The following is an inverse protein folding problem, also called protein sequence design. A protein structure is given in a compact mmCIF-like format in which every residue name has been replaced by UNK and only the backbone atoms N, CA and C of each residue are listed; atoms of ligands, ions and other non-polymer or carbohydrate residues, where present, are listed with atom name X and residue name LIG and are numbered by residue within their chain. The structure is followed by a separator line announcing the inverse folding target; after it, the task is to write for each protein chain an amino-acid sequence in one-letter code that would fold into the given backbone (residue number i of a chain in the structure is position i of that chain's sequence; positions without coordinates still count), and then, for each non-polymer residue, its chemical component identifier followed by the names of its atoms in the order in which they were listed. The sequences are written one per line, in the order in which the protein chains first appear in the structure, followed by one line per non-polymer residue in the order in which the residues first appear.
data_IF_699406034283
#
_entry.id   IF_699406034283
#
_cell.length_a   1.000
_cell.length_b   1.000
_cell.length_c   1.000
_cell.angle_alpha   90.00
_cell.angle_beta   90.00
_cell.angle_gamma   90.00
#
_symmetry.space_group_name_H-M   'P 1'
#
loop_
_entity.id
_entity.type
_entity.pdbx_description
1 polymer ?
#
# COMPACT_ATOMS: atom_id res chain seq x y z
N UNK A 1 -43.48 -25.08 -32.58
CA UNK A 1 -42.10 -24.66 -33.01
C UNK A 1 -41.91 -23.09 -32.70
N UNK A 2 -41.19 -22.86 -32.06
CA UNK A 2 -41.05 -21.28 -31.29
C UNK A 2 -39.25 -20.81 -31.62
N UNK A 3 -39.34 -19.62 -31.84
CA UNK A 3 -37.68 -19.58 -32.26
C UNK A 3 -37.04 -18.89 -30.92
N UNK A 4 -35.58 -19.43 -31.38
CA UNK A 4 -34.39 -19.11 -29.98
C UNK A 4 -34.43 -17.58 -29.67
N UNK A 5 -33.77 -17.49 -28.49
CA UNK A 5 -33.74 -16.27 -28.08
C UNK A 5 -32.68 -15.09 -28.35
N UNK A 6 -31.58 -15.79 -29.25
CA UNK A 6 -30.32 -15.14 -29.76
C UNK A 6 -30.22 -13.90 -30.61
N UNK A 7 -31.70 -13.57 -31.21
CA UNK A 7 -32.13 -12.63 -31.88
C UNK A 7 -32.60 -11.64 -31.33
N UNK A 8 -32.70 -11.54 -29.88
CA UNK A 8 -33.38 -10.01 -29.58
C UNK A 8 -32.05 -8.92 -29.07
N UNK A 9 -30.91 -9.13 -29.32
CA UNK A 9 -29.57 -8.72 -28.48
C UNK A 9 -28.94 -7.84 -29.55
N UNK A 10 -29.61 -7.81 -31.17
CA UNK A 10 -28.74 -7.48 -32.14
C UNK A 10 -29.30 -6.14 -32.31
N UNK A 11 -30.91 -5.55 -31.52
CA UNK A 11 -31.78 -4.36 -32.49
C UNK A 11 -31.33 -3.04 -31.05
N UNK A 12 -30.86 -2.85 -30.88
CA UNK A 12 -30.45 -1.22 -29.60
C UNK A 12 -29.30 -0.59 -30.80
N UNK A 13 -30.10 0.57 -31.74
CA UNK A 13 -29.52 1.56 -32.44
C UNK A 13 -29.73 2.56 -31.53
N UNK A 14 -28.94 3.17 -30.86
CA UNK A 14 -29.22 4.14 -29.88
C UNK A 14 -28.44 5.37 -31.47
N UNK A 15 -29.95 6.13 -31.46
CA UNK A 15 -29.41 7.60 -32.42
C UNK A 15 -29.55 8.46 -31.42
N UNK A 16 -28.68 8.74 -31.23
CA UNK A 16 -28.07 10.33 -30.52
C UNK A 16 -28.82 11.95 -31.21
N UNK A 17 -29.96 12.12 -30.46
CA UNK A 17 -30.06 13.42 -30.79
C UNK A 17 -30.22 14.45 -29.71
N UNK A 18 -29.42 15.67 -29.61
CA UNK A 18 -29.49 16.32 -28.61
C UNK A 18 -30.39 17.08 -28.46
N UNK A 19 -30.87 17.12 -26.69
CA UNK A 19 -31.56 18.41 -26.08
C UNK A 19 -31.15 17.93 -24.79
N UNK A 20 -30.19 19.10 -24.32
CA UNK A 20 -29.96 18.85 -22.79
C UNK A 20 -31.36 19.25 -21.76
N UNK A 21 -31.45 18.00 -20.75
CA UNK A 21 -31.74 17.92 -19.88
C UNK A 21 -31.60 17.22 -18.81
N UNK A 22 -31.63 17.34 -17.47
CA UNK A 22 -31.31 17.01 -16.12
C UNK A 22 -32.28 15.28 -16.09
N UNK A 23 -33.24 15.31 -16.73
CA UNK A 23 -34.13 13.99 -16.65
C UNK A 23 -33.49 12.55 -17.36
N UNK A 24 -32.33 13.29 -18.66
CA UNK A 24 -31.61 12.17 -19.13
C UNK A 24 -30.36 11.36 -17.79
N UNK A 25 -30.19 12.28 -17.09
CA UNK A 25 -29.19 11.53 -16.17
C UNK A 25 -30.30 10.72 -14.52
N UNK A 26 -31.39 11.72 -14.62
CA UNK A 26 -31.85 10.34 -13.65
C UNK A 26 -33.08 9.31 -13.93
N UNK A 27 -32.92 9.29 -15.28
CA UNK A 27 -33.73 7.96 -16.05
C UNK A 27 -32.12 6.90 -16.32
N UNK A 28 -31.12 7.21 -16.28
CA UNK A 28 -30.04 6.50 -16.41
C UNK A 28 -29.70 5.67 -14.69
N UNK A 29 -29.73 6.47 -13.82
CA UNK A 29 -29.73 6.15 -12.54
C UNK A 29 -30.61 4.96 -12.19
N UNK A 30 -32.22 5.21 -12.60
CA UNK A 30 -33.10 4.51 -13.04
C UNK A 30 -33.00 3.12 -13.23
N UNK A 31 -32.47 3.07 -14.49
CA UNK A 31 -32.34 2.24 -15.41
C UNK A 31 -30.91 1.50 -14.47
N UNK A 32 -30.23 1.75 -14.22
CA UNK A 32 -28.66 1.42 -12.86
C UNK A 32 -29.49 0.35 -11.83
N UNK A 33 -30.63 1.01 -11.36
CA UNK A 33 -31.11 0.51 -10.13
C UNK A 33 -31.74 -0.32 -10.89
N UNK A 34 -32.82 -0.41 -11.78
CA UNK A 34 -33.99 -1.77 -12.04
C UNK A 34 -32.76 -2.79 -12.48
N UNK A 35 -31.41 -2.09 -13.37
CA UNK A 35 -30.78 -3.24 -13.83
C UNK A 35 -30.12 -4.21 -12.70
N UNK A 36 -29.60 -3.60 -11.60
CA UNK A 36 -28.82 -4.44 -10.28
C UNK A 36 -30.33 -5.17 -9.47
N UNK A 37 -31.63 -5.04 -9.71
CA UNK A 37 -32.40 -5.92 -9.35
C UNK A 37 -32.86 -6.71 -9.92
N UNK A 38 -33.07 -6.55 -11.69
CA UNK A 38 -33.22 -7.73 -12.47
C UNK A 38 -31.89 -8.77 -12.39
N UNK A 39 -31.02 -8.61 -12.39
CA UNK A 39 -29.57 -9.54 -12.32
C UNK A 39 -29.73 -10.70 -11.14
N UNK A 40 -30.54 -10.44 -10.06
CA UNK A 40 -30.42 -11.30 -8.72
C UNK A 40 -30.88 -12.38 -9.09
N UNK A 41 -31.87 -12.75 -9.63
CA UNK A 41 -32.30 -14.32 -9.70
C UNK A 41 -32.30 -15.54 -10.68
N UNK A 42 -32.14 -15.45 -11.65
CA UNK A 42 -31.80 -16.38 -12.89
C UNK A 42 -30.56 -16.65 -12.35
N UNK A 43 -29.77 -16.10 -12.42
CA UNK A 43 -28.35 -16.41 -13.11
C UNK A 43 -27.30 -17.19 -12.06
N UNK A 44 -27.65 -17.25 -10.70
CA UNK A 44 -27.31 -17.78 -9.83
C UNK A 44 -26.92 -19.23 -9.54
N UNK A 45 -27.26 -20.27 -10.27
CA UNK A 45 -26.89 -21.18 -10.88
C UNK A 45 -25.51 -21.38 -11.41
N UNK A 46 -25.75 -20.78 -12.53
CA UNK A 46 -24.47 -21.02 -13.52
C UNK A 46 -22.77 -19.71 -13.14
N UNK A 47 -23.45 -19.05 -12.63
CA UNK A 47 -22.26 -18.45 -12.23
C UNK A 47 -21.20 -18.95 -11.20
N UNK A 48 -22.25 -19.60 -10.27
CA UNK A 48 -21.01 -20.10 -9.39
C UNK A 48 -20.08 -21.17 -9.77
N UNK A 49 -20.19 -21.97 -10.64
CA UNK A 49 -19.55 -23.16 -11.50
C UNK A 49 -17.90 -22.05 -11.85
N UNK A 50 -18.21 -20.86 -12.45
CA UNK A 50 -17.68 -20.03 -13.42
C UNK A 50 -16.76 -19.32 -12.57
N UNK A 51 -16.90 -18.70 -11.01
CA UNK A 51 -16.16 -18.08 -10.29
C UNK A 51 -15.21 -18.68 -9.66
N UNK A 52 -15.39 -19.83 -9.26
CA UNK A 52 -13.88 -20.94 -9.21
C UNK A 52 -12.78 -21.10 -10.08
N UNK A 53 -13.19 -20.68 -11.23
CA UNK A 53 -12.09 -21.24 -12.23
C UNK A 53 -11.49 -20.02 -12.88
N UNK A 54 -12.10 -18.38 -12.19
CA UNK A 54 -11.56 -16.89 -12.52
C UNK A 54 -10.79 -16.69 -11.49
N UNK A 55 -10.68 -16.95 -9.98
CA UNK A 55 -10.35 -16.49 -8.47
C UNK A 55 -8.54 -16.62 -8.70
N UNK A 56 -8.15 -16.68 -9.77
CA UNK A 56 -6.34 -17.04 -9.72
C UNK A 56 -5.63 -16.25 -10.43
N UNK A 57 -6.52 -14.88 -10.70
CA UNK A 57 -4.93 -14.23 -11.30
C UNK A 57 -3.91 -13.64 -10.52
N UNK A 58 -2.95 -13.70 -10.89
CA UNK A 58 -1.29 -13.37 -9.88
C UNK A 58 -1.63 -11.88 -9.33
N UNK A 59 -2.25 -11.05 -10.53
CA UNK A 59 -2.49 -10.00 -10.25
C UNK A 59 -2.83 -9.64 -8.87
N UNK A 60 -4.62 -9.90 -8.55
CA UNK A 60 -4.93 -10.01 -7.35
C UNK A 60 -4.29 -10.73 -6.33
N UNK A 61 -3.68 -11.23 -6.64
CA UNK A 61 -2.68 -11.78 -5.23
C UNK A 61 -2.04 -10.80 -4.43
N UNK A 62 -0.90 -10.16 -6.34
CA UNK A 62 0.24 -9.67 -5.79
C UNK A 62 -0.04 -8.27 -5.24
N UNK A 63 -0.99 -7.83 -5.65
CA UNK A 63 -1.57 -6.35 -5.12
C UNK A 63 -1.89 -5.82 -3.69
N UNK A 64 -2.60 -7.04 -3.43
CA UNK A 64 -3.11 -7.70 -1.46
C UNK A 64 -2.07 -7.60 -0.67
N UNK A 65 -0.87 -8.74 -1.36
CA UNK A 65 0.18 -8.67 -0.81
C UNK A 65 1.15 -7.22 -0.51
N UNK A 66 0.95 -6.45 -1.50
CA UNK A 66 1.76 -5.06 -1.78
C UNK A 66 1.09 -3.90 -1.05
N UNK A 67 -0.09 -3.80 -1.16
CA UNK A 67 -1.11 -3.16 -0.63
C UNK A 67 -1.82 -3.07 0.76
N UNK A 68 -1.89 -4.34 1.45
CA UNK A 68 -2.76 -4.78 2.53
C UNK A 68 -4.32 -4.89 1.74
N UNK A 69 -4.53 -5.83 2.33
CA UNK A 69 -6.36 -6.13 2.08
C UNK A 69 -7.23 -5.07 1.97
N UNK A 70 -6.68 -3.70 3.12
CA UNK A 70 -8.03 -2.61 2.87
C UNK A 70 -7.27 -1.46 1.95
N UNK A 71 -6.14 -1.28 1.19
CA UNK A 71 -5.88 -0.38 0.19
C UNK A 71 -5.85 -1.07 -1.28
N UNK A 72 -6.32 -2.10 -1.12
CA UNK A 72 -6.08 -3.19 -2.49
C UNK A 72 -6.76 -2.66 -3.31
N UNK A 73 -7.50 -2.49 -3.43
CA UNK A 73 -8.83 -1.80 -4.24
C UNK A 73 -8.58 -0.94 -5.02
N UNK A 74 -8.48 -0.01 -4.28
CA UNK A 74 -7.88 1.53 -4.42
C UNK A 74 -6.71 1.67 -5.05
N UNK A 75 -5.90 0.79 -4.61
CA UNK A 75 -4.65 0.63 -5.71
C UNK A 75 -4.99 0.27 -6.45
N UNK A 76 -5.58 -1.03 -6.89
CA UNK A 76 -5.61 -1.70 -8.05
C UNK A 76 -6.25 -0.38 -9.75
N UNK A 77 -7.51 0.19 -8.48
CA UNK A 77 -8.51 1.24 -10.00
C UNK A 77 -6.91 2.19 -10.16
N UNK A 78 -6.32 2.85 -9.38
CA UNK A 78 -5.35 3.62 -9.70
C UNK A 78 -4.01 3.26 -10.82
N UNK A 79 -4.14 2.29 -10.60
CA UNK A 79 -3.45 1.50 -11.68
C UNK A 79 -4.06 1.52 -13.55
N UNK A 80 -5.23 2.47 -13.34
CA UNK A 80 -6.03 2.46 -14.19
C UNK A 80 -7.24 1.34 -15.10
N UNK A 81 -7.84 1.47 -15.68
CA UNK A 81 -8.91 0.89 -16.89
C UNK A 81 -7.75 -0.90 -17.36
N UNK A 82 -6.75 -0.44 -18.21
CA UNK A 82 -6.01 -1.86 -18.20
C UNK A 82 -5.14 -2.60 -17.61
N UNK A 83 -5.28 -2.19 -16.40
CA UNK A 83 -5.06 -3.36 -14.94
C UNK A 83 -6.60 -3.74 -14.50
N UNK A 84 -7.28 -2.87 -13.64
CA UNK A 84 -8.21 -3.16 -13.19
C UNK A 84 -9.41 -3.80 -13.76
N UNK A 85 -9.37 -4.87 -14.67
CA UNK A 85 -10.18 -5.90 -15.25
C UNK A 85 -11.62 -6.52 -14.54
N UNK A 86 -12.35 -6.87 -14.53
CA UNK A 86 -13.30 -7.88 -13.73
C UNK A 86 -12.90 -8.85 -13.14
N UNK A 87 -12.02 -9.70 -13.69
CA UNK A 87 -11.32 -10.99 -13.29
C UNK A 87 -10.10 -10.66 -11.94
N UNK A 88 -9.70 -9.36 -12.17
CA UNK A 88 -8.43 -8.75 -11.13
C UNK A 88 -9.36 -8.60 -9.57
N UNK A 89 -10.29 -7.40 -10.52
CA UNK A 89 -11.29 -7.98 -8.73
C UNK A 89 -12.13 -8.63 -8.34
N UNK A 90 -12.34 -9.69 -8.88
CA UNK A 90 -12.96 -11.05 -8.12
C UNK A 90 -11.61 -11.47 -7.68
N UNK A 91 -10.52 -11.37 -7.96
CA UNK A 91 -9.34 -12.05 -7.67
C UNK A 91 -8.81 -11.28 -6.35
N UNK A 92 -8.77 -10.52 -6.47
CA UNK A 92 -9.16 -9.24 -5.29
C UNK A 92 -9.60 -9.22 -3.92
N UNK A 93 -11.37 -9.43 -4.46
CA UNK A 93 -12.40 -9.65 -3.03
C UNK A 93 -12.34 -11.26 -2.58
N UNK A 94 -11.69 -12.43 -3.53
CA UNK A 94 -11.76 -13.52 -2.88
C UNK A 94 -10.79 -14.06 -2.30
N UNK A 95 -9.48 -12.95 -2.35
CA UNK A 95 -8.54 -13.02 -1.46
C UNK A 95 -8.79 -12.06 -0.45
N UNK A 96 -9.47 -11.92 -0.10
CA UNK A 96 -10.57 -10.99 1.20
C UNK A 96 -9.28 -9.82 1.44
N UNK A 97 -9.55 -9.09 0.29
CA UNK A 97 -9.73 -7.30 0.03
C UNK A 97 -11.04 -7.04 1.24
N UNK A 98 -10.91 -5.63 1.71
CA UNK A 98 -11.32 -4.81 2.47
C UNK A 98 -12.25 -4.25 2.11
N UNK A 99 -13.49 -4.27 1.35
CA UNK A 99 -14.32 -2.95 1.11
C UNK A 99 -14.60 -2.36 2.48
N UNK A 100 -13.96 -1.05 2.00
CA UNK A 100 -14.99 -0.11 3.59
C UNK A 100 -15.91 0.77 2.91
N UNK A 101 -17.25 1.31 3.61
CA UNK A 101 -17.80 2.51 3.48
C UNK A 101 -16.98 4.07 2.46
N UNK A 102 -16.40 4.06 3.68
CA UNK A 102 -15.53 5.31 2.96
C UNK A 102 -14.78 5.18 1.51
N UNK A 103 -14.05 4.02 1.24
CA UNK A 103 -13.49 3.69 -0.41
C UNK A 103 -14.98 3.81 -1.31
N UNK A 104 -16.01 3.00 -0.51
CA UNK A 104 -17.45 2.95 -1.92
C UNK A 104 -17.79 4.65 -1.93
N UNK A 105 -17.49 5.55 -0.74
CA UNK A 105 -18.37 6.96 -1.09
C UNK A 105 -17.36 7.29 -1.97
N UNK A 106 -15.94 7.43 -1.88
CA UNK A 106 -15.02 7.95 -2.79
C UNK A 106 -14.72 7.27 -3.99
N UNK A 107 -14.99 6.19 -4.04
CA UNK A 107 -15.43 5.40 -5.31
C UNK A 107 -16.69 6.13 -6.21
N UNK A 108 -17.68 6.03 -5.51
CA UNK A 108 -18.91 7.25 -6.03
C UNK A 108 -18.36 8.68 -6.72
N UNK A 109 -17.86 9.09 -5.40
CA UNK A 109 -17.50 10.33 -5.17
C UNK A 109 -16.60 10.87 -6.91
N UNK A 110 -16.14 9.73 -7.17
CA UNK A 110 -14.84 10.04 -8.59
C UNK A 110 -15.34 9.45 -9.80
N UNK A 111 -15.98 8.29 -9.87
CA UNK A 111 -16.61 7.81 -10.84
C UNK A 111 -17.34 8.57 -11.60
N UNK A 112 -17.32 8.63 -13.05
CA UNK A 112 -17.87 8.86 -13.89
C UNK A 112 -17.66 10.78 -14.11
N UNK A 113 -17.02 11.26 -13.28
CA UNK A 113 -16.80 12.63 -13.15
C UNK A 113 -16.32 13.82 -13.65
N UNK A 114 -15.01 13.24 -14.81
CA UNK A 114 -14.72 13.73 -15.57
C UNK A 114 -14.74 13.39 -17.16
N UNK A 115 -15.61 13.86 -17.94
CA UNK A 115 -16.21 13.69 -19.36
C UNK A 115 -14.31 14.35 -20.12
N UNK A 116 -13.57 13.32 -20.57
CA UNK A 116 -12.92 13.89 -21.66
C UNK A 116 -13.14 14.54 -22.56
N UNK A 117 -14.37 14.41 -23.19
CA UNK A 117 -15.06 15.26 -24.44
C UNK A 117 -15.74 16.85 -24.03
N UNK A 118 -16.12 16.90 -23.36
CA UNK A 118 -17.16 18.15 -22.38
C UNK A 118 -15.45 18.89 -21.95
N UNK A 119 -14.65 18.41 -21.35
CA UNK A 119 -12.97 19.17 -20.99
C UNK A 119 -12.51 19.48 -22.17
N UNK A 120 -12.10 18.85 -23.40
CA UNK A 120 -11.71 19.09 -24.60
C UNK A 120 -12.85 20.36 -25.12
N UNK A 121 -13.67 20.04 -25.04
CA UNK A 121 -14.52 21.46 -25.96
C UNK A 121 -14.59 22.06 -24.91
N UNK A 122 -14.81 22.32 -23.25
CA UNK A 122 -14.33 23.57 -22.64
C UNK A 122 -12.59 24.19 -23.40
N UNK A 123 -11.42 23.20 -23.23
CA UNK A 123 -10.18 23.73 -23.52
C UNK A 123 -10.20 24.21 -24.81
N UNK A 124 -11.14 24.01 -25.94
CA UNK A 124 -11.04 24.51 -26.94
C UNK A 124 -11.86 25.75 -26.99
N UNK A 125 -12.88 25.86 -26.40
CA UNK A 125 -13.69 27.24 -26.31
C UNK A 125 -12.64 28.46 -25.53
N UNK A 126 -12.19 28.06 -24.54
CA UNK A 126 -11.12 28.82 -23.51
C UNK A 126 -9.93 29.64 -23.91
N UNK A 127 -9.34 28.56 -25.26
CA UNK A 127 -8.20 28.46 -25.90
C UNK A 127 -9.03 29.71 -27.35
N UNK A 128 -10.02 29.83 -27.80
CA UNK A 128 -10.75 30.52 -28.37
C UNK A 128 -10.84 32.43 -27.95
N UNK A 129 -11.00 32.13 -26.44
CA UNK A 129 -11.28 32.97 -26.12
C UNK A 129 -10.06 34.02 -25.36
N UNK A 130 -8.74 33.48 -25.41
CA UNK A 130 -7.50 34.57 -25.17
C UNK A 130 -7.21 34.51 -23.82
N UNK A 131 -7.90 33.11 -22.90
CA UNK A 131 -7.59 32.90 -21.46
C UNK A 131 -7.41 31.84 -21.13
N UNK A 132 -6.07 31.41 -20.97
CA UNK A 132 -5.95 29.96 -21.32
C UNK A 132 -4.71 29.85 -20.32
N UNK A 133 -4.72 29.70 -19.05
CA UNK A 133 -3.52 28.95 -18.32
C UNK A 133 -3.48 27.29 -18.42
N UNK A 134 -3.03 26.46 -19.32
CA UNK A 134 -3.70 24.98 -19.34
C UNK A 134 -3.34 24.49 -18.83
N UNK A 135 -2.52 24.52 -17.19
CA UNK A 135 -1.51 23.41 -16.62
C UNK A 135 -2.30 23.05 -15.40
N UNK A 136 -3.97 23.67 -15.28
CA UNK A 136 -4.36 23.71 -14.14
C UNK A 136 -5.60 22.66 -13.93
N UNK A 137 -6.06 22.35 -15.36
CA UNK A 137 -6.51 21.35 -15.72
C UNK A 137 -6.47 19.81 -15.98
N UNK A 138 -4.77 19.29 -16.23
CA UNK A 138 -4.76 17.98 -16.32
C UNK A 138 -4.19 16.91 -14.90
N UNK A 139 -4.07 18.25 -13.97
CA UNK A 139 -3.68 17.96 -12.41
C UNK A 139 -4.41 17.06 -11.66
N UNK A 140 -6.24 17.22 -11.74
CA UNK A 140 -6.97 17.02 -10.93
C UNK A 140 -8.28 15.55 -11.59
N UNK A 141 -7.56 14.79 -12.91
CA UNK A 141 -8.25 13.35 -13.21
C UNK A 141 -8.76 12.72 -11.84
N UNK A 142 -10.09 12.15 -11.50
CA UNK A 142 -10.20 11.52 -10.41
C UNK A 142 -9.74 10.22 -10.72
N UNK A 143 -9.07 9.50 -9.57
CA UNK A 143 -8.16 8.20 -9.64
C UNK A 143 -9.44 6.76 -9.85
N UNK A 144 -10.75 7.45 -9.70
CA UNK A 144 -11.88 6.06 -10.62
C UNK A 144 -12.50 6.76 -11.56
N UNK A 145 -12.12 7.46 -12.11
CA UNK A 145 -13.29 8.14 -13.13
C UNK A 145 -13.42 7.21 -14.73
N UNK A 146 -11.98 6.67 -14.93
CA UNK A 146 -11.91 5.55 -16.02
C UNK A 146 -12.34 4.27 -15.98
N UNK A 147 -13.01 3.97 -14.69
CA UNK A 147 -13.11 2.30 -14.01
C UNK A 147 -14.38 1.83 -15.36
N UNK A 148 -14.04 0.87 -15.72
CA UNK A 148 -15.29 -0.07 -16.40
C UNK A 148 -16.52 -0.13 -15.79
N UNK A 149 -17.61 0.31 -16.25
CA UNK A 149 -18.93 0.15 -15.49
C UNK A 149 -19.15 -1.12 -15.19
N UNK A 150 -19.18 -2.19 -15.91
CA UNK A 150 -19.00 -3.40 -15.52
C UNK A 150 -18.50 -3.70 -13.95
N UNK A 151 -17.25 -2.97 -13.60
CA UNK A 151 -16.37 -3.33 -12.48
C UNK A 151 -16.47 -2.51 -11.48
N UNK A 152 -16.86 -1.46 -11.71
CA UNK A 152 -17.77 -0.30 -10.67
C UNK A 152 -18.86 -0.80 -9.91
N UNK A 153 -19.68 -1.68 -11.07
CA UNK A 153 -21.13 -2.30 -10.22
C UNK A 153 -20.82 -3.29 -9.77
N UNK A 154 -19.91 -3.54 -10.27
CA UNK A 154 -19.27 -5.15 -9.27
C UNK A 154 -18.93 -5.12 -7.99
N UNK A 155 -18.14 -3.81 -7.62
CA UNK A 155 -17.53 -3.31 -6.51
C UNK A 155 -18.54 -3.42 -5.70
N UNK A 156 -19.76 -2.40 -6.11
CA UNK A 156 -21.00 -1.88 -5.52
C UNK A 156 -22.33 -2.84 -5.03
N UNK A 157 -22.00 -3.85 -6.06
CA UNK A 157 -22.69 -4.86 -5.53
C UNK A 157 -22.55 -5.76 -4.19
N UNK A 158 -21.02 -5.83 -4.37
CA UNK A 158 -20.22 -6.92 -2.90
C UNK A 158 -20.05 -5.89 -1.94
N UNK A 159 -20.17 -4.54 -1.66
CA UNK A 159 -20.48 -3.82 -0.73
C UNK A 159 -21.80 -3.26 -0.45
N UNK A 160 -22.63 -3.84 -1.03
CA UNK A 160 -24.29 -3.87 -1.12
C UNK A 160 -24.63 -5.04 0.04
N UNK A 161 -23.75 -6.22 -0.64
CA UNK A 161 -23.92 -7.41 0.11
C UNK A 161 -23.15 -7.53 1.03
N UNK A 162 -21.91 -6.61 1.34
CA UNK A 162 -21.69 -6.35 2.53
C UNK A 162 -22.28 -5.73 3.65
N UNK A 163 -22.71 -4.39 3.14
CA UNK A 163 -22.86 -3.17 4.07
C UNK A 163 -24.84 -3.20 3.47
N UNK A 164 -25.93 -3.47 4.63
CA UNK A 164 -26.95 -3.05 4.27
C UNK A 164 -27.08 -1.65 3.34
N UNK A 165 -28.16 -1.50 2.38
CA UNK A 165 -27.97 -0.33 1.65
C UNK A 165 -28.46 0.92 2.74
N UNK A 166 -29.17 0.91 2.99
CA UNK A 166 -29.47 1.91 3.89
C UNK A 166 -28.57 2.43 3.97
N UNK A 167 -27.57 2.14 5.04
CA UNK A 167 -26.42 2.12 5.17
C UNK A 167 -25.04 2.95 5.06
N UNK A 168 -25.86 3.10 3.51
CA UNK A 168 -24.57 3.93 2.54
C UNK A 168 -25.39 5.56 3.00
N UNK A 169 -26.33 5.13 2.93
CA UNK A 169 -27.41 7.09 2.84
C UNK A 169 -27.08 8.32 3.87
N UNK A 170 -26.26 7.26 4.89
CA UNK A 170 -26.66 8.52 5.70
C UNK A 170 -25.01 9.42 6.18
N UNK A 171 -23.93 9.39 4.76
CA UNK A 171 -23.01 10.39 5.01
C UNK A 171 -22.80 11.35 3.85
N UNK A 172 -23.90 12.42 3.79
CA UNK A 172 -23.31 13.63 3.06
C UNK A 172 -23.92 13.91 1.95
N UNK A 173 -23.32 12.41 0.94
CA UNK A 173 -23.00 12.97 -0.97
C UNK A 173 -23.82 12.71 -1.78
N UNK A 174 -25.05 11.33 -0.71
CA UNK A 174 -26.07 11.13 -1.51
C UNK A 174 -27.39 11.61 -1.23
N UNK A 175 -27.62 12.34 -0.17
CA UNK A 175 -28.69 13.33 0.79
C UNK A 175 -29.39 14.61 -0.39
N UNK A 176 -28.28 15.42 -0.52
CA UNK A 176 -28.43 15.93 -2.03
C UNK A 176 -28.94 15.82 -3.23
N UNK A 177 -29.50 14.49 -3.34
CA UNK A 177 -30.27 13.98 -4.33
C UNK A 177 -31.75 13.47 -4.05
N UNK A 178 -31.96 12.73 -3.16
CA UNK A 178 -33.20 12.30 -2.91
C UNK A 178 -33.46 11.78 -1.25
N UNK A 179 -35.22 13.10 -1.27
CA UNK A 179 -35.72 12.78 -0.11
C UNK A 179 -36.56 11.34 0.22
N UNK A 180 -36.33 10.48 1.18
CA UNK A 180 -37.22 8.89 1.28
C UNK A 180 -38.85 9.30 2.02
N UNK A 181 -39.11 8.60 1.68
CA UNK A 181 -40.90 8.59 2.55
C UNK A 181 -41.35 6.76 2.60
N UNK A 182 -41.01 6.87 3.88
CA UNK A 182 -41.42 5.54 4.45
C UNK A 182 -41.82 4.20 3.83
N UNK A 183 -41.32 2.62 4.41
CA UNK A 183 -41.80 1.78 5.41
C UNK A 183 -41.66 0.36 5.62
N UNK A 184 -41.03 -0.34 5.80
CA UNK A 184 -40.30 -0.18 7.68
C UNK A 184 -40.10 -1.88 8.36
N UNK A 185 -39.41 -2.26 8.79
CA UNK A 185 -39.29 -2.68 10.25
C UNK A 185 -38.19 -3.93 10.31
N UNK A 186 -37.15 -2.96 10.21
CA UNK A 186 -35.86 -4.16 11.35
C UNK A 186 -35.20 -2.46 11.49
N UNK A 187 -35.06 -2.51 13.17
CA UNK A 187 -34.44 -1.57 13.99
C UNK A 187 -32.87 -1.37 14.44
N UNK A 188 -31.66 -0.97 13.88
CA UNK A 188 -30.87 -0.49 14.12
C UNK A 188 -31.12 0.42 15.44
N UNK A 189 -30.15 0.84 16.51
CA UNK A 189 -29.94 1.99 17.06
C UNK A 189 -30.58 2.99 16.59
N UNK A 190 -31.32 3.92 16.10
CA UNK A 190 -32.05 5.44 15.57
C UNK A 190 -30.27 6.10 15.42
N UNK A 191 -30.22 6.61 14.53
CA UNK A 191 -29.25 8.05 14.30
C UNK A 191 -29.74 8.66 15.50
N UNK A 192 -30.54 9.23 16.09
CA UNK A 192 -31.22 9.77 16.97
C UNK A 192 -30.76 9.03 18.28
N UNK A 193 -30.28 7.90 18.77
CA UNK A 193 -29.60 7.20 20.00
C UNK A 193 -27.96 7.28 19.87
N UNK A 194 -27.85 6.85 18.65
CA UNK A 194 -26.13 7.39 18.49
C UNK A 194 -26.10 9.09 18.43
N UNK A 195 -26.58 9.80 18.04
CA UNK A 195 -26.43 11.21 17.88
C UNK A 195 -26.69 11.82 20.14
N UNK A 196 -27.32 10.86 20.24
CA UNK A 196 -27.98 11.12 21.65
C UNK A 196 -27.01 10.64 22.41
N UNK A 197 -26.06 9.65 22.70
CA UNK A 197 -25.22 9.06 22.68
C UNK A 197 -23.97 10.38 23.04
N UNK A 198 -23.85 11.16 21.79
CA UNK A 198 -22.30 11.88 21.44
C UNK A 198 -22.76 13.50 22.15
N UNK A 199 -24.18 13.48 22.65
CA UNK A 199 -24.70 14.78 23.00
C UNK A 199 -24.98 14.88 24.78
N UNK A 200 -25.16 13.02 25.06
CA UNK A 200 -24.88 12.91 26.65
C UNK A 200 -23.95 12.25 27.13
N UNK A 201 -22.41 12.23 25.75
CA UNK A 201 -21.33 12.08 26.60
C UNK A 201 -20.65 13.61 26.91
N UNK A 202 -19.67 13.90 27.80
CA UNK A 202 -19.16 15.21 27.85
C UNK A 202 -18.52 15.47 26.81
N UNK A 203 -18.53 16.94 26.22
CA UNK A 203 -17.49 17.30 25.23
C UNK A 203 -15.79 17.05 25.62
N UNK A 204 -15.51 16.81 26.95
CA UNK A 204 -14.19 16.47 27.77
C UNK A 204 -13.98 14.89 26.99
N UNK A 205 -15.14 13.94 26.70
CA UNK A 205 -15.08 12.14 26.98
C UNK A 205 -14.88 12.36 25.12
N UNK A 206 -15.98 13.51 24.76
CA UNK A 206 -15.57 13.29 23.20
C UNK A 206 -14.71 14.05 22.35
N UNK A 207 -13.41 14.90 23.03
CA UNK A 207 -12.74 15.32 22.51
C UNK A 207 -11.38 14.66 22.80
N UNK A 208 -11.62 13.98 24.02
CA UNK A 208 -10.72 12.67 24.37
C UNK A 208 -10.69 11.48 23.33
N UNK A 209 -11.90 10.85 22.58
CA UNK A 209 -11.53 10.11 21.53
C UNK A 209 -11.36 10.89 20.31
N UNK A 210 -11.71 11.89 20.08
CA UNK A 210 -10.96 12.38 18.83
C UNK A 210 -9.77 12.59 18.82
N UNK A 211 -8.96 13.01 19.83
CA UNK A 211 -7.38 13.09 19.99
C UNK A 211 -6.90 11.86 19.61
N UNK A 212 -7.33 10.58 20.33
CA UNK A 212 -6.85 8.90 20.40
C UNK A 212 -6.66 9.04 18.93
N UNK A 213 -8.16 9.16 18.15
CA UNK A 213 -8.27 8.67 16.45
C UNK A 213 -7.08 9.65 15.66
N UNK A 214 -7.03 11.05 16.02
CA UNK A 214 -6.04 11.63 16.05
C UNK A 214 -4.31 11.33 15.58
N UNK A 215 -3.95 10.88 17.43
CA UNK A 215 -2.32 10.52 17.00
C UNK A 215 -2.61 8.91 16.61
N UNK A 216 -3.45 8.05 16.59
CA UNK A 216 -3.65 6.81 15.77
C UNK A 216 -3.50 7.25 13.80
N UNK A 217 -4.00 8.24 13.43
CA UNK A 217 -3.61 8.48 11.73
C UNK A 217 -2.42 9.37 11.88
N UNK A 218 -1.83 9.94 13.27
CA UNK A 218 -0.44 11.14 12.74
C UNK A 218 0.32 9.50 12.53
N UNK A 219 0.36 8.71 13.11
CA UNK A 219 1.42 7.42 13.50
C UNK A 219 1.14 6.57 11.88
N UNK A 220 -0.05 6.50 11.40
CA UNK A 220 -0.72 5.67 9.70
C UNK A 220 0.37 6.31 8.89
N UNK A 221 -0.11 8.06 8.63
CA UNK A 221 0.51 8.81 7.62
C UNK A 221 1.31 10.18 8.08
N UNK A 222 2.79 10.09 8.12
CA UNK A 222 3.78 10.58 8.57
C UNK A 222 3.47 11.87 7.51
N UNK A 223 3.05 11.89 6.61
CA UNK A 223 3.02 13.71 5.98
C UNK A 223 2.05 14.83 5.90
N UNK A 224 1.10 13.97 7.11
CA UNK A 224 -0.53 14.54 7.46
C UNK A 224 0.28 15.63 8.82
N UNK A 225 0.89 16.86 8.04
CA UNK A 225 0.90 17.85 9.22
C UNK A 225 -0.32 18.57 9.68
N UNK A 226 -1.37 18.08 9.72
CA UNK A 226 -2.33 18.93 10.56
C UNK A 226 -2.40 19.73 11.83
N UNK A 227 -1.37 20.70 12.19
CA UNK A 227 -1.77 21.55 12.95
C UNK A 227 -3.12 22.11 13.06
N UNK A 228 -3.49 22.46 11.98
CA UNK A 228 -4.71 23.08 11.95
C UNK A 228 -6.24 22.76 12.66
N UNK A 229 -6.12 21.01 12.51
CA UNK A 229 -6.93 19.68 13.31
C UNK A 229 -6.70 19.71 14.56
N UNK A 230 -5.24 20.18 14.97
CA UNK A 230 -5.33 19.36 16.03
C UNK A 230 -5.52 21.44 17.03
N UNK A 231 -4.86 21.93 16.25
CA UNK A 231 -5.27 23.29 17.07
C UNK A 231 -6.39 23.66 17.01
N UNK A 232 -7.34 22.83 16.48
CA UNK A 232 -8.92 23.54 16.57
C UNK A 232 -9.52 22.51 17.74
N UNK A 233 -9.01 21.26 17.87
CA UNK A 233 -9.58 19.68 18.84
C UNK A 233 -9.10 21.20 20.29
N UNK A 234 -7.74 21.42 20.12
CA UNK A 234 -7.13 22.65 21.87
C UNK A 234 -8.14 23.42 21.83
N UNK A 235 -8.34 24.25 20.78
CA UNK A 235 -9.46 25.45 20.80
C UNK A 235 -10.74 25.46 21.94
N UNK A 236 -11.60 23.74 21.45
CA UNK A 236 -12.40 23.29 21.82
C UNK A 236 -12.82 22.81 23.33
N UNK A 237 -11.68 23.03 24.10
CA UNK A 237 -11.24 22.51 25.59
C UNK A 237 -11.02 23.39 26.66
N UNK A 238 -12.04 24.63 26.93
CA UNK A 238 -12.04 25.54 27.48
C UNK A 238 -11.14 25.23 28.98
N UNK A 239 -11.14 24.11 29.11
CA UNK A 239 -9.83 24.18 30.61
C UNK A 239 -9.44 22.87 30.93
N UNK A 240 -8.15 22.94 31.43
CA UNK A 240 -7.52 21.21 31.36
C UNK A 240 -7.13 20.47 30.13
N UNK A 241 -7.06 20.92 29.10
CA UNK A 241 -6.44 20.63 28.05
C UNK A 241 -5.57 19.63 28.01
N UNK A 242 -4.28 20.23 28.81
CA UNK A 242 -2.96 19.42 28.58
C UNK A 242 -3.59 17.92 29.46
N UNK A 243 -4.15 18.16 30.72
CA UNK A 243 -4.54 16.49 31.29
C UNK A 243 -5.41 15.92 30.21
N UNK A 244 -6.70 16.25 29.27
CA UNK A 244 -7.10 15.92 28.39
C UNK A 244 -6.71 14.74 26.99
N UNK A 245 -5.20 15.97 27.28
CA UNK A 245 -4.17 15.30 25.79
C UNK A 245 -3.37 14.32 26.25
N UNK A 246 -2.90 14.49 27.45
CA UNK A 246 -1.97 13.49 28.18
C UNK A 246 -2.65 12.25 28.89
N UNK A 247 -3.87 12.52 28.79
CA UNK A 247 -4.95 11.03 29.00
C UNK A 247 -5.28 10.43 27.65
N UNK A 248 -5.29 11.31 26.65
CA UNK A 248 -5.43 10.47 25.48
C UNK A 248 -3.82 9.79 24.93
N UNK A 249 -3.02 10.42 25.19
CA UNK A 249 -1.45 10.47 24.59
C UNK A 249 -1.01 9.08 25.52
N UNK A 250 -1.52 9.08 27.16
CA UNK A 250 -0.85 7.79 27.83
C UNK A 250 -1.81 6.47 27.39
N UNK A 251 -2.84 7.17 27.33
CA UNK A 251 -3.82 6.14 26.56
C UNK A 251 -3.28 5.15 25.18
N UNK A 252 -3.34 5.97 23.85
CA UNK A 252 -1.80 6.01 22.94
C UNK A 252 -0.58 4.79 23.53
N UNK A 253 0.02 5.17 24.17
CA UNK A 253 1.20 4.98 24.94
C UNK A 253 1.17 3.58 25.22
N UNK A 254 0.38 3.36 26.13
CA UNK A 254 -0.39 2.11 26.94
C UNK A 254 -0.88 1.12 26.17
N UNK A 255 -1.20 1.40 24.88
CA UNK A 255 -2.10 0.57 24.21
C UNK A 255 -0.85 0.42 23.32
N UNK A 256 0.52 0.52 23.04
CA UNK A 256 1.19 0.48 22.37
C UNK A 256 2.19 -0.51 22.56
N UNK A 257 1.93 -1.39 23.66
CA UNK A 257 2.75 -2.19 24.18
C UNK A 257 2.57 -3.66 23.78
N UNK A 258 1.05 -4.03 23.35
CA UNK A 258 0.16 -5.21 22.33
C UNK A 258 0.80 -5.30 21.06
N UNK A 259 1.35 -4.46 20.17
CA UNK A 259 1.43 -3.74 19.24
C UNK A 259 3.09 -4.88 18.64
N UNK A 260 3.04 -4.83 19.61
CA UNK A 260 4.87 -5.58 19.42
C UNK A 260 5.18 -6.62 18.88
N UNK A 261 4.26 -7.73 17.98
CA UNK A 261 4.32 -8.43 17.64
C UNK A 261 4.56 -7.78 15.82
N UNK A 262 5.62 -7.90 15.40
CA UNK A 262 6.47 -6.94 14.33
C UNK A 262 5.83 -7.85 12.87
N UNK A 263 4.66 -8.24 12.80
CA UNK A 263 4.72 -8.77 11.83
C UNK A 263 4.08 -8.43 10.36
N UNK A 264 3.88 -7.24 10.27
CA UNK A 264 4.38 -6.16 9.10
C UNK A 264 5.23 -6.02 8.90
N UNK A 265 6.69 -5.92 9.66
CA UNK A 265 8.04 -5.56 9.10
C UNK A 265 8.38 -7.51 9.02
N UNK A 266 8.08 -8.26 9.39
CA UNK A 266 8.15 -10.11 9.34
C UNK A 266 7.85 -10.29 7.94
N UNK A 267 6.38 -9.51 7.45
CA UNK A 267 5.82 -10.04 5.82
C UNK A 267 6.33 -9.34 5.04
N UNK A 268 6.69 -7.99 5.28
CA UNK A 268 7.51 -7.00 4.60
C UNK A 268 9.62 -7.90 4.11
N UNK A 269 9.84 -8.25 5.26
CA UNK A 269 10.93 -9.48 4.77
C UNK A 269 11.13 -10.56 4.20
N UNK A 270 9.97 -11.19 4.15
CA UNK A 270 9.32 -11.92 3.69
C UNK A 270 9.04 -11.81 2.29
N UNK A 271 8.35 -10.80 1.77
CA UNK A 271 8.07 -9.97 0.51
C UNK A 271 9.73 -9.58 -0.46
N UNK A 272 10.33 -9.26 0.58
CA UNK A 272 11.50 -8.41 0.02
C UNK A 272 12.58 -10.08 -0.52
N UNK A 273 12.72 -10.94 0.31
CA UNK A 273 13.30 -12.27 0.59
C UNK A 273 12.55 -13.21 -0.78
N UNK A 274 11.53 -13.04 -0.81
CA UNK A 274 11.17 -13.70 -2.48
C UNK A 274 11.02 -12.90 -3.66
N UNK A 275 11.08 -11.61 -3.80
CA UNK A 275 11.99 -11.25 -4.60
C UNK A 275 12.67 -11.26 -5.62
N UNK A 276 13.82 -10.78 -4.41
CA UNK A 276 15.28 -11.15 -4.65
C UNK A 276 15.84 -12.78 -5.18
N UNK A 277 14.90 -13.52 -4.13
CA UNK A 277 14.99 -14.77 -4.85
C UNK A 277 14.76 -15.28 -6.04
N UNK A 278 13.75 -14.39 -6.66
CA UNK A 278 13.65 -14.70 -7.68
C UNK A 278 13.94 -13.98 -8.62
N UNK A 279 14.52 -12.89 -8.58
CA UNK A 279 15.82 -11.91 -9.66
C UNK A 279 16.95 -12.58 -9.63
N UNK A 280 17.44 -13.18 -8.27
CA UNK A 280 18.61 -14.12 -8.72
C UNK A 280 18.32 -15.56 -9.66
N UNK A 281 17.65 -16.04 -9.08
CA UNK A 281 16.89 -17.26 -9.78
C UNK A 281 17.09 -17.33 -11.46
N UNK A 282 16.30 -16.18 -11.65
CA UNK A 282 16.08 -15.05 -13.06
C UNK A 282 17.59 -15.11 -13.82
N UNK A 283 18.64 -15.01 -12.91
CA UNK A 283 19.95 -14.06 -13.45
C UNK A 283 20.60 -15.67 -13.69
N UNK A 284 20.32 -16.66 -12.44
CA UNK A 284 21.27 -18.03 -12.81
C UNK A 284 20.33 -18.38 -13.98
N UNK A 285 18.94 -18.30 -14.61
CA UNK A 285 18.76 -18.92 -15.76
C UNK A 285 19.77 -18.24 -17.07
N UNK A 286 19.56 -16.83 -16.77
CA UNK A 286 20.39 -16.32 -18.01
C UNK A 286 21.73 -16.60 -18.14
N UNK A 287 22.50 -17.12 -16.80
CA UNK A 287 24.03 -17.55 -16.73
C UNK A 287 24.20 -18.82 -17.77
N UNK A 288 22.86 -19.70 -17.21
CA UNK A 288 23.21 -21.10 -17.97
C UNK A 288 22.63 -21.01 -19.61
N UNK A 289 21.73 -20.06 -19.77
CA UNK A 289 21.41 -20.21 -21.48
C UNK A 289 22.66 -19.94 -21.97
N UNK A 290 23.33 -18.80 -21.58
CA UNK A 290 24.54 -18.32 -22.28
C UNK A 290 25.68 -19.28 -22.51
N UNK A 291 25.71 -20.14 -21.33
CA UNK A 291 26.83 -21.26 -21.43
C UNK A 291 26.23 -22.44 -22.81
N UNK A 292 24.50 -22.85 -22.89
CA UNK A 292 24.20 -24.16 -23.41
C UNK A 292 23.25 -23.09 -24.71
N UNK A 293 23.44 -22.35 -24.99
CA UNK A 293 23.07 -21.72 -26.20
C UNK A 293 21.63 -22.22 -27.00
N UNK A 294 20.66 -22.72 -25.87
CA UNK A 294 19.77 -23.06 -26.20
C UNK A 294 18.33 -22.17 -26.09
N UNK A 295 17.53 -22.49 -27.06
CA UNK A 295 16.66 -21.19 -27.24
C UNK A 295 14.91 -21.64 -26.51
N UNK A 296 14.49 -20.96 -25.60
CA UNK A 296 13.65 -20.88 -24.65
C UNK A 296 12.28 -20.06 -25.53
N UNK A 297 10.97 -20.96 -24.97
CA UNK A 297 10.06 -19.97 -26.06
C UNK A 297 10.00 -18.69 -25.89
N UNK A 298 9.97 -17.95 -26.93
CA UNK A 298 10.52 -16.71 -26.71
C UNK A 298 9.49 -15.21 -25.73
N UNK A 299 8.74 -15.55 -25.51
CA UNK A 299 7.12 -14.88 -25.25
C UNK A 299 6.85 -14.71 -23.81
N UNK A 300 7.07 -16.16 -23.02
CA UNK A 300 6.37 -16.35 -21.81
C UNK A 300 7.82 -15.47 -20.81
N UNK A 301 8.82 -15.77 -21.05
CA UNK A 301 9.76 -15.02 -20.16
C UNK A 301 9.83 -13.81 -20.05
N UNK A 302 9.56 -13.01 -20.94
CA UNK A 302 10.26 -11.31 -21.14
C UNK A 302 9.27 -10.35 -20.21
N UNK A 303 8.00 -10.55 -19.75
CA UNK A 303 7.37 -9.90 -19.44
C UNK A 303 7.18 -10.08 -18.08
N UNK A 304 7.58 -11.41 -17.77
CA UNK A 304 8.50 -12.13 -16.46
C UNK A 304 9.38 -11.69 -15.70
N UNK A 305 10.49 -11.64 -16.24
CA UNK A 305 11.47 -11.18 -16.24
C UNK A 305 11.55 -9.45 -16.20
N UNK A 306 10.79 -8.59 -16.85
CA UNK A 306 10.89 -7.36 -16.70
C UNK A 306 10.08 -7.28 -15.59
N UNK A 307 8.96 -6.96 -15.10
CA UNK A 307 7.79 -7.11 -13.82
C UNK A 307 8.99 -7.80 -12.64
N UNK A 308 9.91 -8.71 -12.96
CA UNK A 308 10.76 -8.74 -11.33
C UNK A 308 11.82 -7.91 -11.40
N UNK A 309 12.26 -7.34 -12.41
CA UNK A 309 13.35 -6.72 -12.15
C UNK A 309 12.74 -4.78 -12.09
N UNK A 310 11.51 -4.75 -12.28
CA UNK A 310 10.74 -3.46 -12.21
C UNK A 310 10.05 -3.47 -10.65
N UNK A 311 10.09 -4.43 -10.46
CA UNK A 311 9.66 -5.22 -9.05
C UNK A 311 10.91 -4.93 -7.84
N UNK A 312 12.32 -5.90 -8.13
CA UNK A 312 13.27 -5.68 -7.71
C UNK A 312 13.66 -4.35 -7.32
N UNK A 313 14.33 -3.21 -8.28
CA UNK A 313 14.32 -2.21 -8.71
C UNK A 313 13.88 -1.12 -8.02
N UNK A 314 12.29 -1.25 -7.95
CA UNK A 314 11.44 -0.62 -6.81
C UNK A 314 11.75 -0.74 -5.30
N UNK A 315 11.52 -2.12 -4.97
CA UNK A 315 11.92 -2.54 -3.73
C UNK A 315 13.20 -1.99 -3.20
N UNK A 316 14.49 -1.65 -3.89
CA UNK A 316 15.72 -1.57 -3.96
C UNK A 316 15.63 -0.47 -3.55
N UNK A 317 14.92 0.72 -4.37
CA UNK A 317 15.03 1.77 -4.67
C UNK A 317 14.45 2.86 -3.40
N UNK A 318 13.41 2.22 -2.70
CA UNK A 318 12.44 3.01 -1.65
C UNK A 318 13.05 2.20 -0.57
N UNK A 319 13.63 0.83 -0.35
CA UNK A 319 13.47 0.47 1.22
C UNK A 319 14.77 -0.52 1.09
N UNK A 320 15.86 -0.19 2.16
CA UNK A 320 16.84 -0.76 2.63
C UNK A 320 16.76 -2.18 3.25
N UNK A 321 16.49 -2.94 2.55
CA UNK A 321 16.29 -4.52 3.24
C UNK A 321 16.82 -5.30 3.23
N UNK A 322 18.42 -5.84 3.14
CA UNK A 322 19.20 -6.04 2.88
C UNK A 322 19.21 -6.76 4.51
N UNK A 323 19.76 -8.12 4.63
CA UNK A 323 20.25 -8.86 5.87
C UNK A 323 21.19 -9.69 5.62
N UNK A 324 21.66 -9.71 6.25
CA UNK A 324 23.30 -11.00 6.31
C UNK A 324 22.59 -12.41 5.86
N UNK A 325 21.28 -12.96 6.35
CA UNK A 325 20.90 -14.26 5.69
C UNK A 325 21.05 -13.64 4.22
N UNK A 326 20.50 -12.94 3.20
CA UNK A 326 20.69 -12.90 1.81
C UNK A 326 21.52 -13.10 1.43
N UNK A 327 22.41 -12.78 2.02
CA UNK A 327 23.95 -13.31 1.18
C UNK A 327 23.98 -14.53 0.37
N UNK A 328 23.44 -15.66 1.02
CA UNK A 328 23.54 -17.22 0.70
C UNK A 328 22.57 -17.49 -0.64
N UNK A 329 22.02 -16.24 -0.65
CA UNK A 329 20.84 -15.83 -1.68
C UNK A 329 21.79 -15.91 -3.47
N UNK A 330 22.24 -14.07 -2.61
CA UNK A 330 22.91 -13.05 -3.90
C UNK A 330 24.27 -13.93 -4.14
N UNK A 331 24.93 -14.77 -3.79
CA UNK A 331 26.56 -15.61 -3.71
C UNK A 331 26.10 -15.69 -5.24
N UNK A 332 24.82 -16.55 -5.52
CA UNK A 332 24.55 -17.14 -7.09
C UNK A 332 24.24 -16.56 -8.06
N UNK A 333 24.44 -14.89 -7.49
CA UNK A 333 23.97 -13.90 -8.82
C UNK A 333 25.43 -13.31 -9.85
N UNK A 334 25.45 -13.08 -10.73
CA UNK A 334 26.44 -12.42 -11.29
C UNK A 334 25.78 -10.95 -11.86
N UNK A 335 24.23 -10.90 -11.85
CA UNK A 335 24.30 -9.49 -12.32
C UNK A 335 24.48 -8.47 -11.58
N UNK A 336 25.05 -7.21 -12.45
CA UNK A 336 25.96 -6.42 -11.90
C UNK A 336 25.02 -5.37 -11.10
N UNK A 337 23.29 -5.21 -11.26
CA UNK A 337 22.57 -4.24 -10.40
C UNK A 337 22.21 -4.84 -9.22
N UNK A 338 22.45 -6.78 -9.02
CA UNK A 338 22.18 -7.07 -7.60
C UNK A 338 23.04 -7.00 -7.06
N UNK A 339 24.55 -6.82 -7.30
CA UNK A 339 25.92 -7.03 -7.13
C UNK A 339 26.41 -5.39 -6.15
N UNK A 340 25.75 -4.42 -7.20
CA UNK A 340 25.97 -2.86 -7.11
C UNK A 340 24.98 -2.03 -6.05
N UNK A 341 23.89 -2.96 -6.10
CA UNK A 341 23.09 -2.32 -4.92
C UNK A 341 23.29 -2.92 -3.90
N UNK A 342 23.72 -4.21 -3.68
CA UNK A 342 24.23 -4.45 -1.98
C UNK A 342 25.26 -3.90 -1.70
N UNK A 343 26.29 -3.59 -2.96
CA UNK A 343 27.72 -2.94 -2.49
C UNK A 343 27.39 -1.46 -1.95
N UNK A 344 26.12 -0.51 -2.39
CA UNK A 344 25.93 0.53 -1.83
C UNK A 344 25.33 0.26 -0.62
N UNK A 345 24.00 -0.13 -0.55
CA UNK A 345 24.08 -0.91 0.61
C UNK A 345 24.85 -0.93 2.17
N UNK A 346 25.64 -1.68 1.78
CA UNK A 346 26.55 -1.84 2.96
C UNK A 346 27.90 -1.23 2.98
N UNK A 347 28.38 -0.43 1.88
CA UNK A 347 29.40 1.26 2.02
C UNK A 347 28.40 2.06 2.67
N UNK A 348 26.97 2.10 2.72
CA UNK A 348 26.26 3.15 3.48
C UNK A 348 26.29 2.74 4.78
N UNK A 349 25.89 1.46 4.88
CA UNK A 349 25.83 0.88 6.30
C UNK A 349 26.81 0.83 7.32
N UNK A 350 28.05 0.71 6.77
CA UNK A 350 29.44 0.57 7.51
C UNK A 350 30.08 2.34 7.83
N UNK A 351 29.71 3.03 6.94
CA UNK A 351 30.12 4.69 6.62
C UNK A 351 29.01 5.38 7.70
N UNK A 352 28.00 4.81 7.87
CA UNK A 352 26.92 5.67 8.50
C UNK A 352 27.79 5.19 10.06
N UNK A 353 27.95 4.14 10.53
CA UNK A 353 28.99 4.11 11.68
C UNK A 353 30.09 4.72 12.49
N UNK A 354 30.93 5.52 11.27
CA UNK A 354 32.35 6.11 11.49
C UNK A 354 31.61 7.72 11.77
N UNK A 355 30.96 7.76 11.13
CA UNK A 355 29.88 9.12 11.45
C UNK A 355 29.49 9.06 12.71
N UNK A 356 28.44 8.40 13.35
CA UNK A 356 28.11 8.25 14.17
C UNK A 356 28.93 8.37 15.58
N UNK A 357 30.40 7.31 15.94
CA UNK A 357 31.40 7.42 16.41
C UNK A 357 31.86 8.61 16.59
N UNK A 358 31.76 9.75 15.72
CA UNK A 358 32.68 10.67 15.61
C UNK A 358 32.26 11.93 16.63
N UNK A 359 30.74 11.75 16.10
CA UNK A 359 29.72 13.23 16.73
C UNK A 359 29.42 12.86 18.24
N UNK A 360 29.86 11.70 18.80
CA UNK A 360 29.71 11.20 20.52
C UNK A 360 30.96 12.14 21.27
N UNK A 361 31.98 12.47 20.91
CA UNK A 361 32.83 13.23 21.95
C UNK A 361 31.93 14.72 22.50
N UNK A 362 31.94 15.46 21.44
CA UNK A 362 31.83 16.78 21.93
C UNK A 362 30.59 17.41 23.07
N UNK A 363 29.03 16.93 22.61
CA UNK A 363 28.00 17.23 23.30
C UNK A 363 26.88 16.39 23.38
N UNK A 364 26.59 15.85 24.72
CA UNK A 364 25.29 15.62 25.24
C UNK A 364 24.96 15.47 26.52
N UNK A 365 23.62 15.95 26.51
CA UNK A 365 22.77 15.88 27.59
C UNK A 365 22.39 14.50 28.28
N UNK A 366 22.65 14.84 29.34
CA UNK A 366 22.57 13.03 30.53
C UNK A 366 21.36 12.45 30.52
N UNK A 367 20.50 13.49 29.93
CA UNK A 367 18.75 12.46 30.18
C UNK A 367 18.39 11.74 28.70
N UNK A 368 19.12 12.14 27.48
CA UNK A 368 18.80 11.83 26.10
C UNK A 368 19.53 9.89 25.76
N UNK A 369 20.66 9.95 27.06
CA UNK A 369 21.83 8.36 27.02
C UNK A 369 21.34 7.23 26.74
N UNK A 370 19.92 6.98 27.69
CA UNK A 370 19.33 5.75 27.73
C UNK A 370 18.96 5.47 26.38
N UNK A 371 17.88 6.27 25.20
CA UNK A 371 17.18 5.95 24.66
C UNK A 371 18.55 5.81 23.36
N UNK A 372 19.64 6.44 23.25
CA UNK A 372 20.43 6.12 21.95
C UNK A 372 21.75 5.30 22.63
N UNK A 373 22.04 4.88 23.55
CA UNK A 373 21.99 3.49 23.68
C UNK A 373 21.49 2.42 23.40
N UNK A 374 20.36 2.26 23.42
CA UNK A 374 19.29 0.99 23.12
C UNK A 374 19.43 1.26 21.95
N UNK A 375 19.52 2.26 21.18
CA UNK A 375 19.28 2.04 19.38
C UNK A 375 20.86 1.64 18.84
N UNK A 376 21.89 2.32 19.43
CA UNK A 376 23.17 1.97 19.47
C UNK A 376 23.44 0.37 19.65
N UNK A 377 23.19 -0.26 20.65
CA UNK A 377 22.96 -1.76 21.00
C UNK A 377 22.11 -2.49 19.94
N UNK A 378 21.32 -1.81 19.53
CA UNK A 378 20.75 -2.70 18.08
C UNK A 378 21.52 -2.82 16.58
N UNK A 379 22.35 -1.25 16.69
CA UNK A 379 22.91 -0.97 15.52
C UNK A 379 23.87 -2.07 15.34
N UNK A 380 24.68 -1.62 16.50
CA UNK A 380 26.19 -2.48 16.81
C UNK A 380 25.90 -3.67 16.66
N UNK A 381 24.78 -5.14 16.98
CA UNK A 381 24.13 -5.83 16.72
C UNK A 381 24.19 -6.31 15.14
N UNK A 382 23.67 -5.66 14.36
CA UNK A 382 23.19 -5.65 13.19
C UNK A 382 24.30 -5.57 12.21
N UNK A 383 25.24 -4.89 12.56
CA UNK A 383 26.44 -4.69 11.86
C UNK A 383 27.18 -5.87 12.12
N UNK A 384 27.67 -6.46 13.59
CA UNK A 384 28.00 -7.62 13.91
C UNK A 384 27.61 -8.63 13.13
N UNK A 385 26.42 -8.78 12.64
CA UNK A 385 25.51 -10.03 12.19
C UNK A 385 26.00 -9.97 10.55
N UNK A 386 26.16 -8.80 10.08
CA UNK A 386 26.71 -8.56 8.37
C UNK A 386 28.19 -8.69 8.86
N UNK A 387 29.05 -8.22 9.30
CA UNK A 387 30.43 -8.94 9.37
C UNK A 387 30.82 -10.46 9.25
N UNK A 388 30.09 -11.22 10.42
CA UNK A 388 30.02 -12.95 10.59
C UNK A 388 29.56 -13.56 9.99
N UNK A 389 28.50 -13.05 8.69
CA UNK A 389 28.24 -13.77 7.29
C UNK A 389 28.77 -13.61 6.48
N UNK A 390 29.69 -12.23 6.53
CA UNK A 390 30.10 -11.79 5.19
C UNK A 390 31.52 -12.41 5.66
N UNK A 391 32.67 -12.82 6.65
CA UNK A 391 33.40 -13.51 7.04
C UNK A 391 33.69 -15.05 6.41
N UNK A 392 32.42 -15.68 6.82
CA UNK A 392 31.93 -16.93 6.86
C UNK A 392 31.68 -17.14 5.16
N UNK A 393 31.35 -16.23 4.76
CA UNK A 393 30.69 -16.48 2.90
C UNK A 393 32.45 -16.08 1.97
N UNK A 394 32.57 -15.29 2.65
CA UNK A 394 34.39 -14.89 2.13
C UNK A 394 35.54 -16.50 2.39
N UNK A 395 35.26 -17.02 3.41
CA UNK A 395 36.14 -18.38 3.94
C UNK A 395 35.33 -19.27 2.99
N UNK A 396 34.46 -19.41 3.32
CA UNK A 396 33.61 -20.60 2.18
C UNK A 396 34.15 -20.33 0.93
N UNK A 397 34.08 -19.15 0.16
CA UNK A 397 34.68 -18.54 -1.70
C UNK A 397 36.24 -19.07 -1.93
N UNK A 398 36.83 -18.63 -0.76
CA UNK A 398 38.47 -19.08 -0.85
C UNK A 398 38.81 -20.47 -0.94
N UNK A 399 37.76 -21.53 -0.18
CA UNK A 399 37.76 -23.07 -0.34
C UNK A 399 37.25 -23.99 -1.45
N UNK A 400 36.37 -22.50 -1.84
CA UNK A 400 35.67 -23.74 -3.59
C UNK A 400 36.69 -22.88 -4.49
N UNK A 401 37.92 -21.85 -4.51
CA UNK A 401 38.41 -21.48 -5.53
C UNK A 401 37.78 -20.33 -6.57
N UNK A 402 36.25 -20.18 -6.33
CA UNK A 402 35.75 -19.55 -6.84
C UNK A 402 36.02 -18.14 -7.33
N UNK A 403 36.70 -17.69 -8.75
CA UNK A 403 36.66 -16.57 -9.51
C UNK A 403 35.75 -15.72 -10.01
N UNK A 404 35.52 -14.41 -9.38
CA UNK A 404 34.35 -13.68 -10.27
C UNK A 404 34.25 -12.58 -9.68
N UNK A 405 32.96 -12.09 -10.40
CA UNK A 405 32.71 -10.39 -9.66
C UNK A 405 32.22 -10.21 -8.05
N UNK A 406 31.81 -11.30 -7.74
CA UNK A 406 31.18 -11.70 -6.34
C UNK A 406 32.03 -11.62 -5.25
N UNK A 407 33.02 -12.55 -5.70
CA UNK A 407 34.25 -12.94 -4.82
C UNK A 407 35.23 -11.58 -4.64
N UNK A 408 35.21 -10.96 -5.93
CA UNK A 408 35.91 -9.23 -5.95
C UNK A 408 35.41 -8.66 -5.06
N UNK A 409 34.33 -8.52 -5.36
CA UNK A 409 32.62 -7.36 -4.20
C UNK A 409 33.41 -7.86 -2.86
N UNK A 410 33.17 -9.09 -2.32
CA UNK A 410 33.64 -9.20 -1.20
C UNK A 410 34.87 -8.99 -0.46
N UNK A 411 35.74 -8.93 -1.48
CA UNK A 411 37.10 -8.88 -0.85
C UNK A 411 37.31 -6.84 -0.88
N UNK A 412 36.77 -6.31 -1.69
CA UNK A 412 36.89 -4.87 -1.62
C UNK A 412 35.54 -4.55 -0.29
N UNK A 413 34.84 -5.07 0.24
CA UNK A 413 34.03 -5.07 1.81
C UNK A 413 34.93 -5.32 2.83
N UNK A 414 35.45 -6.03 2.92
CA UNK A 414 36.45 -6.93 3.74
C UNK A 414 37.51 -5.55 3.97
N UNK A 415 38.40 -5.42 3.29
CA UNK A 415 39.17 -4.11 2.88
C UNK A 415 38.28 -3.14 3.33
N UNK A 416 37.17 -2.65 2.95
CA UNK A 416 36.68 -1.15 3.62
C UNK A 416 35.92 -1.48 5.14
N UNK A 417 35.84 -2.28 5.57
CA UNK A 417 35.49 -2.89 6.70
C UNK A 417 36.75 -2.64 7.72
N UNK A 418 37.70 -3.53 7.34
CA UNK A 418 39.41 -3.60 8.22
C UNK A 418 39.75 -1.92 8.12
N UNK A 419 40.23 -1.40 7.09
CA UNK A 419 40.27 -0.15 6.70
C UNK A 419 39.32 1.13 7.58
N UNK A 420 38.07 1.02 8.03
CA UNK A 420 37.22 1.78 8.69
C UNK A 420 37.84 2.32 9.85
N UNK A 421 38.90 1.69 10.98
CA UNK A 421 39.18 1.72 12.20
C UNK A 421 37.84 0.83 12.95
N UNK A 422 36.96 0.05 12.29
CA UNK A 422 35.98 -1.11 13.04
C UNK A 422 36.31 -1.69 14.13
N UNK A 423 36.59 -0.78 15.43
CA UNK A 423 36.51 -1.72 16.72
C UNK A 423 35.09 -2.68 16.46
N UNK A 424 34.99 -3.14 16.62
CA UNK A 424 34.51 -4.34 16.60
C UNK A 424 33.99 -4.43 18.39
N UNK A 425 32.84 -4.58 18.77
CA UNK A 425 32.72 -3.95 20.18
C UNK A 425 33.01 -5.38 20.93
N UNK A 426 33.48 -5.96 20.75
CA UNK A 426 34.40 -7.39 21.38
C UNK A 426 34.99 -6.82 22.96
N UNK A 427 35.06 -5.56 23.21
CA UNK A 427 35.50 -4.70 24.64
C UNK A 427 33.87 -4.72 25.13
N UNK A 428 32.85 -4.22 25.17
CA UNK A 428 31.48 -4.23 25.35
C UNK A 428 30.87 -5.54 26.55
N UNK A 429 31.66 -6.22 26.33
CA UNK A 429 31.37 -7.64 27.36
C UNK A 429 32.73 -7.36 28.32
N UNK A 430 33.76 -6.66 28.10
CA UNK A 430 35.03 -6.51 29.02
C UNK A 430 34.11 -5.10 29.77
N UNK A 431 33.87 -4.34 29.12
CA UNK A 431 32.85 -2.56 30.16
C UNK A 431 32.40 -3.32 31.04
N UNK A 432 30.82 -4.14 30.22
CA UNK A 432 30.02 -4.31 31.25
C UNK A 432 30.75 -5.59 32.28
N UNK A 433 31.45 -6.23 32.27
CA UNK A 433 32.30 -7.18 33.29
C UNK A 433 32.71 -6.03 33.97
N UNK A 434 33.88 -4.67 33.67
CA UNK A 434 34.35 -4.13 34.75
C UNK A 434 33.37 -3.17 35.11
N UNK A 435 31.70 -2.99 35.67
CA UNK A 435 31.05 -2.50 35.92
C UNK A 435 30.41 -3.10 37.31
N UNK A 436 30.70 -4.80 36.69
CA UNK A 436 29.99 -5.63 37.91
C UNK A 436 30.83 -5.64 39.18
N UNK A 437 32.82 -5.26 38.01
CA UNK A 437 33.57 -5.65 39.20
C UNK A 437 33.54 -3.62 40.71
N UNK A 438 32.32 -3.25 40.27
CA UNK A 438 33.01 -1.86 41.18
C UNK A 438 31.72 -1.28 41.54
#
# INVERSE_FOLDING_TARGET
MNPQPIQRLQNIRITVNSTNNANDIDQRYTELIEGVKTFSGEQRVVMINLDHFYMQTSEGKWIIYKYGHAHALFCAIKFGQNFIILAVVRAIIANKAIISKYFVQRLLLHFGKFDKDLVALKMEYNNNSGRANNNSFQQNIPWANDLGITVCLYILRVAAEQFDINGFVMQGAIIMLFSPASTTNWAPPKPEEAFLQILNESLEEFLHKCLIELFQTFRLDKRLKKTDVLDFLYSLIDKDHEKVFFKAMNFDLENRSDDNNNTDAEITDLCFKDILMKRVNVDVLVQQRNKRKYILSEQLEHNNFKEINDAFKYYFDTIKFFKPSHLKIIKQATHVDIIVGLRQYLTELFMQQSRVSANYSDNMDIDNISTFTQKRKRYDLELNDWYNEIIKLHDDLNSFSMSGEFSEFLKNILELINGSNFALSRDLDEIDNQRESK
#
